data_IF_404446484415
#
_entry.id   IF_404446484415
#
_cell.length_a   1.000
_cell.length_b   1.000
_cell.length_c   1.000
_cell.angle_alpha   90.00
_cell.angle_beta   90.00
_cell.angle_gamma   90.00
#
_symmetry.space_group_name_H-M   'P 1'
#
loop_
_entity.id
_entity.type
_entity.pdbx_description
1 polymer ?
#
# COMPACT_ATOMS: atom_id res chain seq x y z
N UNK A 1 -18.74 -5.78 -2.95
CA UNK A 1 -19.08 -3.89 -3.54
C UNK A 1 -17.56 -3.97 -4.14
N UNK A 2 -17.62 -3.47 -5.31
CA UNK A 2 -15.85 -2.63 -6.11
C UNK A 2 -15.90 -1.45 -5.27
N UNK A 3 -14.62 -1.24 -4.45
CA UNK A 3 -14.10 -0.10 -4.49
C UNK A 3 -12.83 0.21 -4.97
N UNK A 4 -12.85 1.72 -5.38
CA UNK A 4 -11.68 1.95 -5.95
C UNK A 4 -10.88 3.02 -4.57
N UNK A 5 -9.51 2.35 -4.57
CA UNK A 5 -8.77 3.20 -3.52
C UNK A 5 -7.11 3.58 -4.30
N UNK A 6 -7.32 4.87 -4.05
CA UNK A 6 -6.04 5.85 -4.88
C UNK A 6 -4.97 5.47 -3.67
N UNK A 7 -4.03 4.60 -4.37
CA UNK A 7 -2.55 4.96 -3.65
C UNK A 7 -1.66 6.13 -3.27
N UNK A 8 -1.27 6.53 -2.46
CA UNK A 8 0.08 7.00 -2.64
C UNK A 8 1.02 6.13 -2.50
N UNK A 9 1.78 6.10 -3.63
CA UNK A 9 3.23 5.54 -3.45
C UNK A 9 4.26 6.07 -3.73
N UNK A 10 5.36 5.99 -2.60
CA UNK A 10 6.32 6.92 -2.52
C UNK A 10 7.59 5.80 -2.57
N UNK A 11 9.09 5.99 -3.06
CA UNK A 11 9.94 5.42 -3.46
C UNK A 11 11.17 6.04 -2.35
N UNK A 12 11.20 4.95 -1.68
CA UNK A 12 12.69 5.03 -0.46
C UNK A 12 13.96 4.43 -1.17
N UNK A 13 15.04 4.87 -0.52
CA UNK A 13 16.47 4.16 -0.50
C UNK A 13 17.12 4.22 0.77
N UNK A 14 17.38 3.14 0.91
CA UNK A 14 18.19 2.93 2.21
C UNK A 14 19.06 1.64 1.96
N UNK A 15 20.70 2.25 2.28
CA UNK A 15 21.76 1.58 2.29
C UNK A 15 21.67 1.16 1.16
N UNK A 16 21.56 1.85 0.06
CA UNK A 16 21.82 1.18 -1.22
C UNK A 16 20.81 0.56 -2.03
N UNK A 17 19.22 0.14 -0.86
CA UNK A 17 18.36 -0.19 -1.65
C UNK A 17 17.24 0.42 -1.56
N UNK A 18 17.13 0.38 -3.06
CA UNK A 18 15.37 1.05 -3.51
C UNK A 18 13.98 -0.11 -3.20
N UNK A 19 13.40 0.71 -2.23
CA UNK A 19 11.96 -0.34 -1.97
C UNK A 19 10.88 1.16 -1.55
N UNK A 20 9.79 0.81 -1.88
CA UNK A 20 8.35 1.47 -2.51
C UNK A 20 7.62 0.86 -1.26
N UNK A 21 6.88 2.42 -0.72
CA UNK A 21 5.71 2.39 -0.06
C UNK A 21 4.52 2.78 -0.22
N UNK A 22 3.38 1.95 -0.39
CA UNK A 22 2.19 2.72 -0.27
C UNK A 22 1.08 2.99 0.87
N UNK A 23 0.54 4.08 0.97
CA UNK A 23 -0.14 4.60 1.64
C UNK A 23 -1.57 5.28 1.87
N UNK A 24 -2.63 5.51 2.42
CA UNK A 24 -3.55 6.07 2.26
C UNK A 24 -4.16 7.16 3.14
N UNK A 25 -4.36 8.12 3.54
CA UNK A 25 -4.58 8.69 4.64
C UNK A 25 -5.85 8.60 4.79
N UNK A 26 -7.11 8.37 4.12
CA UNK A 26 -8.67 8.42 4.39
C UNK A 26 -8.78 6.17 4.62
N UNK A 27 -7.83 5.45 4.82
CA UNK A 27 -7.86 4.10 5.45
C UNK A 27 -7.23 3.94 6.32
N UNK A 28 -7.27 4.42 7.32
CA UNK A 28 -6.28 4.02 9.12
C UNK A 28 -5.60 2.89 8.96
N UNK A 29 -4.31 2.62 9.19
CA UNK A 29 -3.61 1.31 9.01
C UNK A 29 -3.22 0.61 7.26
N UNK A 30 -3.54 1.42 6.54
CA UNK A 30 -3.11 1.09 5.12
C UNK A 30 -1.90 1.76 4.72
N UNK A 31 -1.12 0.57 5.33
CA UNK A 31 0.49 0.80 4.81
C UNK A 31 0.98 -0.23 4.19
N UNK A 32 1.45 -0.33 3.12
CA UNK A 32 2.53 -1.58 2.67
C UNK A 32 3.42 -1.62 2.19
N UNK A 33 4.47 -2.41 2.00
CA UNK A 33 5.38 -1.82 1.86
C UNK A 33 6.11 -3.42 0.45
N UNK A 34 6.92 -3.07 -0.49
CA UNK A 34 7.65 -3.85 -1.25
C UNK A 34 8.43 -3.47 -2.02
N UNK A 35 9.88 -4.07 -2.59
CA UNK A 35 11.00 -3.76 -3.64
C UNK A 35 10.34 -3.25 -5.09
N UNK A 36 9.70 -3.71 -5.27
CA UNK A 36 8.10 -3.40 -6.58
C UNK A 36 7.13 -2.33 -6.58
N UNK A 37 6.89 -1.60 -7.58
CA UNK A 37 5.63 -1.20 -7.86
C UNK A 37 4.32 -1.96 -7.34
N UNK A 38 4.68 -3.34 -8.27
CA UNK A 38 3.53 -4.30 -8.42
C UNK A 38 3.15 -4.90 -6.86
N UNK A 39 4.36 -5.50 -6.18
CA UNK A 39 4.65 -5.98 -4.67
C UNK A 39 3.57 -5.07 -3.69
N UNK A 40 4.11 -3.97 -3.69
CA UNK A 40 3.79 -2.79 -3.39
C UNK A 40 1.90 -3.07 -3.92
N UNK A 41 1.15 -3.17 -4.60
CA UNK A 41 -0.18 -2.62 -4.91
C UNK A 41 -0.34 -3.78 -4.23
N UNK A 42 0.24 -5.07 -4.96
CA UNK A 42 -0.71 -6.76 -4.42
C UNK A 42 -0.78 -6.45 -2.74
N UNK A 43 0.47 -6.35 -2.12
CA UNK A 43 0.18 -6.35 -0.61
C UNK A 43 -0.93 -4.84 -0.13
N UNK A 44 -0.67 -4.32 -0.65
CA UNK A 44 -1.94 -2.94 -0.40
C UNK A 44 -3.36 -3.22 -0.43
N UNK A 45 -3.81 -4.14 -1.75
CA UNK A 45 -4.75 -4.35 -1.96
C UNK A 45 -5.30 -5.46 -1.32
N UNK A 46 -4.50 -6.07 -0.88
CA UNK A 46 -5.13 -7.37 0.34
C UNK A 46 -5.08 -6.69 2.01
N UNK A 47 -4.62 -5.88 2.44
CA UNK A 47 -4.76 -5.06 3.21
C UNK A 47 -5.09 -4.13 3.12
N UNK A 48 -6.16 -3.32 2.14
CA UNK A 48 -7.24 -2.83 1.76
C UNK A 48 -8.74 -3.78 1.90
N UNK A 49 -8.44 -4.95 1.81
CA UNK A 49 -9.70 -5.88 1.42
C UNK A 49 -10.11 -6.04 3.38
N UNK A 50 -9.31 -6.45 4.18
CA UNK A 50 -9.05 -6.49 5.41
C UNK A 50 -9.76 -5.60 5.87
N UNK A 51 -8.98 -3.98 5.93
CA UNK A 51 -9.72 -3.12 6.34
C UNK A 51 -10.74 -2.23 5.88
N UNK A 52 -11.46 -2.67 4.79
CA UNK A 52 -12.75 -2.19 4.28
C UNK A 52 -13.00 -2.65 4.97
N UNK A 53 -13.07 -3.96 5.21
CA UNK A 53 -14.00 -4.99 5.47
C UNK A 53 -14.41 -4.96 6.77
N UNK A 54 -13.56 -4.90 7.58
CA UNK A 54 -13.38 -4.37 9.48
C UNK A 54 -14.08 -3.17 9.25
N UNK A 55 -15.29 -2.31 8.26
CA UNK A 55 -15.69 -1.05 8.91
C UNK A 55 -17.46 -1.28 8.59
#
# INVERSE_FOLDING_TARGET
MKTLITLKIENFEEKGKEYFVATRDQIQGLVAEGNTIEEVIETASDLAKMLVELK
#
